data_IF_552003307222
#
_entry.id   IF_552003307222
#
_cell.length_a   1.000
_cell.length_b   1.000
_cell.length_c   1.000
_cell.angle_alpha   90.00
_cell.angle_beta   90.00
_cell.angle_gamma   90.00
#
_symmetry.space_group_name_H-M   'P 1'
#
loop_
_entity.id
_entity.type
_entity.pdbx_description
1 polymer ?
#
# COMPACT_ATOMS: atom_id res chain seq x y z
N UNK A 1 10.41 7.89 -28.16
CA UNK A 1 9.95 6.89 -27.20
C UNK A 1 9.10 7.64 -25.75
N UNK A 2 7.96 7.60 -25.63
CA UNK A 2 7.43 8.19 -24.54
C UNK A 2 8.09 7.72 -22.90
N UNK A 3 8.65 8.51 -22.01
CA UNK A 3 8.80 7.95 -21.12
C UNK A 3 8.42 7.04 -20.59
N UNK A 4 7.13 6.76 -20.25
CA UNK A 4 5.79 5.48 -19.80
C UNK A 4 6.29 4.30 -20.96
N UNK A 5 6.49 4.19 -22.07
CA UNK A 5 7.15 3.41 -23.01
C UNK A 5 8.22 2.79 -22.21
N UNK A 6 9.49 3.38 -22.06
CA UNK A 6 10.87 3.15 -21.87
C UNK A 6 11.08 2.61 -20.75
N UNK A 7 9.96 3.13 -19.78
CA UNK A 7 10.02 2.59 -17.98
C UNK A 7 9.14 0.63 -18.28
N UNK A 8 7.76 1.11 -19.25
CA UNK A 8 7.28 -0.22 -19.81
C UNK A 8 8.17 -1.20 -19.97
N UNK A 9 8.75 -1.40 -21.59
CA UNK A 9 9.81 -1.85 -21.82
C UNK A 9 11.12 -2.25 -20.68
N UNK A 10 11.60 -1.28 -20.06
CA UNK A 10 12.52 -1.88 -18.86
C UNK A 10 12.05 -2.71 -17.99
N UNK A 11 10.54 -2.61 -17.21
CA UNK A 11 9.80 -3.66 -16.67
C UNK A 11 10.06 -4.97 -17.26
N UNK A 12 9.64 -5.09 -18.48
CA UNK A 12 9.16 -5.84 -19.06
C UNK A 12 10.92 -6.97 -19.85
N UNK A 13 11.62 -6.22 -19.98
CA UNK A 13 13.32 -7.29 -20.38
C UNK A 13 13.61 -7.03 -18.71
N UNK A 14 13.33 -6.78 -17.41
CA UNK A 14 13.68 -6.76 -15.95
C UNK A 14 13.05 -7.64 -15.93
N UNK A 15 11.92 -8.20 -16.19
CA UNK A 15 10.91 -9.35 -15.75
C UNK A 15 11.55 -10.64 -16.60
N UNK A 16 11.54 -10.83 -17.71
CA UNK A 16 12.00 -11.73 -18.64
C UNK A 16 13.55 -12.19 -18.02
N UNK A 17 14.41 -11.47 -17.99
CA UNK A 17 15.85 -11.81 -17.31
C UNK A 17 15.29 -12.26 -15.93
N UNK A 18 14.51 -11.90 -15.29
CA UNK A 18 14.48 -12.87 -13.45
C UNK A 18 14.01 -14.04 -13.79
N UNK A 19 13.02 -14.15 -15.12
CA UNK A 19 12.41 -15.44 -15.93
C UNK A 19 13.57 -16.89 -16.27
N UNK A 20 14.09 -15.79 -16.79
CA UNK A 20 15.36 -16.66 -17.70
C UNK A 20 16.45 -16.95 -16.62
N UNK A 21 17.09 -16.08 -15.79
CA UNK A 21 17.67 -16.71 -14.67
C UNK A 21 17.14 -17.66 -13.84
N UNK A 22 16.04 -17.50 -12.89
CA UNK A 22 15.14 -18.43 -12.15
C UNK A 22 15.22 -19.80 -12.62
N UNK A 23 14.23 -19.79 -14.02
CA UNK A 23 14.37 -21.11 -14.84
C UNK A 23 15.90 -21.83 -14.81
N UNK A 24 17.07 -20.82 -15.17
CA UNK A 24 18.31 -21.71 -15.51
C UNK A 24 19.20 -22.17 -14.02
N UNK A 25 18.60 -21.58 -13.08
CA UNK A 25 19.16 -22.36 -11.93
C UNK A 25 18.24 -23.20 -11.07
N UNK A 26 16.76 -23.03 -11.40
CA UNK A 26 16.10 -24.30 -11.27
C UNK A 26 16.00 -25.29 -12.03
N UNK A 27 16.41 -25.55 -13.46
CA UNK A 27 16.89 -26.47 -14.41
C UNK A 27 18.39 -26.90 -13.68
N UNK A 28 18.92 -26.15 -13.82
CA UNK A 28 20.73 -26.72 -14.42
C UNK A 28 21.12 -26.57 -12.91
N UNK A 29 21.02 -26.66 -11.98
CA UNK A 29 21.79 -26.62 -10.78
C UNK A 29 20.92 -27.73 -9.65
N UNK A 30 21.98 -27.94 -8.46
CA UNK A 30 21.60 -29.53 -7.84
C UNK A 30 20.89 -28.82 -6.72
N UNK A 31 20.67 -27.55 -6.49
CA UNK A 31 19.78 -26.63 -5.39
C UNK A 31 18.56 -26.19 -6.02
N UNK A 32 17.94 -27.01 -7.24
CA UNK A 32 16.68 -27.03 -7.19
C UNK A 32 15.82 -27.30 -6.50
N UNK A 33 16.00 -28.16 -5.42
CA UNK A 33 15.16 -28.47 -4.27
C UNK A 33 15.02 -27.53 -3.24
N UNK A 34 16.26 -26.92 -3.12
CA UNK A 34 16.49 -25.85 -2.05
C UNK A 34 15.45 -24.31 -2.69
N UNK A 35 15.70 -24.46 -3.62
CA UNK A 35 15.03 -23.03 -4.39
C UNK A 35 13.27 -23.27 -4.50
N UNK A 36 12.66 -24.19 -4.92
CA UNK A 36 11.83 -24.83 -4.50
C UNK A 36 11.07 -24.74 -3.80
N UNK A 37 12.05 -25.44 -2.29
CA UNK A 37 11.67 -25.05 -0.97
C UNK A 37 11.51 -24.05 -0.20
N UNK A 38 12.10 -22.31 -0.76
CA UNK A 38 12.19 -21.37 -0.37
C UNK A 38 10.79 -20.95 -1.08
N UNK A 39 10.89 -20.86 -2.18
CA UNK A 39 9.73 -20.05 -3.12
C UNK A 39 8.21 -20.66 -3.12
N UNK A 40 8.08 -22.00 -2.53
CA UNK A 40 6.87 -22.94 -1.98
C UNK A 40 6.78 -22.20 -0.80
N UNK A 41 7.87 -22.07 0.58
CA UNK A 41 7.84 -21.85 1.96
C UNK A 41 7.04 -20.03 1.56
N UNK A 42 7.90 -19.13 1.02
CA UNK A 42 7.70 -17.87 0.65
C UNK A 42 5.77 -17.38 -0.03
N UNK A 43 5.48 -18.31 -0.77
CA UNK A 43 4.21 -18.86 -1.49
C UNK A 43 2.92 -18.98 -0.10
N UNK A 44 3.67 -20.11 0.55
CA UNK A 44 2.65 -20.11 1.97
C UNK A 44 2.69 -19.25 3.12
N UNK A 45 3.91 -18.95 3.42
CA UNK A 45 4.08 -17.97 4.71
C UNK A 45 3.49 -16.36 3.90
N UNK A 46 3.40 -15.96 2.36
CA UNK A 46 2.30 -14.74 2.39
C UNK A 46 0.96 -14.91 2.44
N UNK A 47 0.42 -16.09 2.53
CA UNK A 47 -0.65 -16.56 2.62
C UNK A 47 -1.07 -16.60 4.14
N UNK A 48 -0.26 -17.49 4.62
CA UNK A 48 -0.45 -17.41 6.36
C UNK A 48 -0.27 -16.45 7.10
N UNK A 49 0.65 -15.51 6.51
CA UNK A 49 1.02 -14.31 7.12
C UNK A 49 -0.20 -13.27 6.92
N UNK A 50 -0.70 -13.34 5.91
CA UNK A 50 -2.21 -12.01 5.44
C UNK A 50 -3.14 -12.76 6.68
N UNK A 51 -3.45 -14.14 6.65
CA UNK A 51 -4.54 -14.76 7.33
C UNK A 51 -3.86 -14.49 8.47
N UNK A 52 -2.91 -14.42 9.31
CA UNK A 52 -2.54 -14.15 10.79
C UNK A 52 -2.24 -12.95 11.30
N UNK A 53 -2.21 -12.29 9.97
CA UNK A 53 -2.13 -10.40 9.90
C UNK A 53 -3.76 -10.32 10.42
N UNK A 54 -4.71 -11.01 9.37
CA UNK A 54 -6.48 -10.52 9.88
C UNK A 54 -6.76 -11.27 11.08
N UNK A 55 -6.22 -12.16 11.39
CA UNK A 55 -6.39 -13.31 12.67
C UNK A 55 -5.88 -11.87 14.13
N UNK A 56 -5.13 -11.63 14.20
CA UNK A 56 -4.21 -10.69 14.49
C UNK A 56 -4.71 -9.19 14.79
N UNK A 57 -5.76 -8.51 14.17
CA UNK A 57 -6.25 -7.46 13.90
C UNK A 57 -7.89 -8.11 14.57
N UNK A 58 -8.68 -8.92 14.33
CA UNK A 58 -9.58 -9.49 14.75
C UNK A 58 -9.52 -10.18 16.80
N UNK A 59 -8.18 -10.30 16.88
CA UNK A 59 -7.78 -10.94 18.37
C UNK A 59 -8.11 -9.79 19.38
N UNK A 60 -6.98 -8.77 18.64
CA UNK A 60 -6.75 -7.58 19.37
C UNK A 60 -7.61 -6.64 19.27
N UNK A 61 -8.30 -6.41 18.47
CA UNK A 61 -10.19 -5.44 18.13
C UNK A 61 -10.49 -5.49 19.35
N UNK A 62 -11.06 -4.81 20.42
CA UNK A 62 -11.89 -5.28 21.24
C UNK A 62 -13.25 -5.10 20.35
N UNK A 63 -14.46 -5.66 20.79
CA UNK A 63 -15.81 -6.06 19.78
C UNK A 63 -16.18 -3.99 19.70
N UNK A 64 -16.56 -4.13 18.60
CA UNK A 64 -16.99 -2.69 17.92
C UNK A 64 -17.71 -1.74 19.21
N UNK A 65 -17.26 -1.00 19.63
CA UNK A 65 -18.40 -0.04 20.40
C UNK A 65 -19.62 0.55 19.68
N UNK A 66 -20.54 0.21 20.39
CA UNK A 66 -22.56 0.29 20.07
C UNK A 66 -22.04 1.74 19.11
N UNK A 67 -22.44 1.97 17.77
CA UNK A 67 -22.46 3.07 16.36
C UNK A 67 -22.57 4.16 16.81
N UNK A 68 -23.26 4.86 17.95
CA UNK A 68 -24.05 5.61 18.65
C UNK A 68 -23.33 6.89 19.13
N UNK A 69 -21.67 6.36 19.66
CA UNK A 69 -20.33 7.00 20.67
C UNK A 69 -19.91 7.58 19.10
N UNK A 70 -19.54 6.33 18.01
CA UNK A 70 -18.64 6.64 17.01
C UNK A 70 -19.54 7.95 16.07
N UNK A 71 -20.61 8.03 15.84
CA UNK A 71 -21.15 8.86 15.19
C UNK A 71 -21.62 10.40 16.05
N UNK A 72 -21.14 10.42 17.30
CA UNK A 72 -21.18 11.63 17.84
C UNK A 72 -19.85 12.11 18.29
N UNK A 73 -18.67 11.33 18.03
CA UNK A 73 -17.39 11.55 18.23
C UNK A 73 -16.92 12.00 16.84
N UNK A 74 -16.99 11.42 15.84
CA UNK A 74 -17.24 11.43 14.20
C UNK A 74 -17.58 12.82 13.94
N UNK A 75 -18.83 13.27 14.29
CA UNK A 75 -19.54 14.32 13.91
C UNK A 75 -19.18 15.89 14.98
N UNK A 76 -18.37 15.72 16.37
CA UNK A 76 -17.90 16.39 16.63
C UNK A 76 -16.81 17.08 16.07
N UNK A 77 -16.03 16.42 15.75
CA UNK A 77 -14.48 16.55 15.12
C UNK A 77 -14.63 16.53 13.71
N UNK A 78 -15.62 16.06 12.83
CA UNK A 78 -15.90 16.85 11.52
C UNK A 78 -16.58 18.39 11.31
N UNK A 79 -16.90 18.80 12.77
CA UNK A 79 -17.79 20.10 13.14
C UNK A 79 -16.24 21.25 13.88
N UNK A 80 -15.90 20.68 14.03
CA UNK A 80 -14.33 21.09 14.53
C UNK A 80 -13.48 21.71 13.21
N UNK A 81 -13.47 20.52 12.20
CA UNK A 81 -12.65 20.84 11.37
C UNK A 81 -13.19 21.89 10.01
N UNK A 82 -14.60 21.56 10.01
CA UNK A 82 -14.86 22.92 9.10
C UNK A 82 -15.17 23.93 9.64
N UNK A 83 -15.03 23.91 11.15
CA UNK A 83 -14.84 25.63 11.56
C UNK A 83 -13.44 25.82 11.79
N UNK A 84 -12.22 25.38 11.58
CA UNK A 84 -11.17 25.74 11.27
C UNK A 84 -11.04 25.94 10.13
N UNK A 85 -11.60 24.94 9.17
CA UNK A 85 -11.50 25.68 7.36
C UNK A 85 -12.29 26.88 7.40
N UNK A 86 -13.34 27.17 7.69
CA UNK A 86 -14.09 28.08 7.70
C UNK A 86 -13.17 29.75 7.67
N UNK A 87 -12.64 29.60 9.75
CA UNK A 87 -11.89 30.78 9.94
C UNK A 87 -10.89 31.16 8.65
N UNK A 88 -10.34 30.47 8.16
CA UNK A 88 -8.57 30.56 6.96
C UNK A 88 -9.38 31.05 6.26
N UNK A 89 -10.58 31.16 5.70
CA UNK A 89 -10.62 32.10 4.42
C UNK A 89 -11.22 33.47 3.79
N UNK A 90 -10.65 33.90 4.85
CA UNK A 90 -11.07 35.57 4.74
C UNK A 90 -9.71 36.24 3.53
N UNK A 91 -8.28 35.68 4.38
CA UNK A 91 -7.44 36.73 4.22
C UNK A 91 -6.46 36.14 2.89
N UNK A 92 -6.10 35.11 2.35
CA UNK A 92 -5.72 34.93 1.37
C UNK A 92 -5.82 35.65 -0.36
N UNK A 93 -7.46 35.86 -0.51
CA UNK A 93 -7.99 36.74 -2.19
C UNK A 93 -7.23 38.07 -2.48
N UNK A 94 -6.94 38.29 -1.40
CA UNK A 94 -6.31 39.96 -1.57
C UNK A 94 -4.85 40.04 -2.00
N UNK A 95 -3.98 39.59 -2.24
CA UNK A 95 -2.81 39.85 -2.33
C UNK A 95 -1.82 39.98 -3.28
N UNK A 96 -2.12 38.82 -4.25
CA UNK A 96 -1.71 38.41 -5.41
C UNK A 96 -1.95 39.23 -7.06
N UNK A 97 -2.17 40.61 -6.72
CA UNK A 97 -2.70 41.12 -8.29
C UNK A 97 -1.43 42.54 -7.91
N UNK A 98 -0.57 42.72 -7.13
CA UNK A 98 0.19 43.74 -7.52
C UNK A 98 1.97 43.05 -7.19
N UNK A 99 2.20 42.84 -8.39
CA UNK A 99 3.66 42.39 -8.17
C UNK A 99 4.21 42.45 -9.80
N UNK A 100 4.83 43.62 -10.47
CA UNK A 100 4.91 44.24 -11.65
C UNK A 100 5.90 43.12 -11.85
#
# INVERSE_FOLDING_TARGET
>A
MSRDQVIGILMLIASIAGIIIYGWIVFFTDWFLLLLQITGFIAVAGVLGVLGWIGYTLATTPPPKPIEEIEKELGEELEKIEEEMGEKKPEEAGSEKRGK
#
